data_IF_646858744121
#
_entry.id   IF_646858744121
#
_cell.length_a   1.000
_cell.length_b   1.000
_cell.length_c   1.000
_cell.angle_alpha   90.00
_cell.angle_beta   90.00
_cell.angle_gamma   90.00
#
_symmetry.space_group_name_H-M   'P 1'
#
loop_
_entity.id
_entity.type
_entity.pdbx_description
1 polymer ?
#
# COMPACT_ATOMS: atom_id res chain seq x y z
N UNK A 1 -11.62 -38.60 44.57
CA UNK A 1 -12.13 -37.29 45.11
C UNK A 1 -12.41 -36.30 44.84
N UNK A 2 -13.66 -35.69 45.16
CA UNK A 2 -13.90 -34.56 44.89
C UNK A 2 -14.04 -33.62 46.01
N UNK A 3 -13.56 -32.69 45.93
CA UNK A 3 -13.22 -31.39 46.53
C UNK A 3 -14.63 -30.61 46.83
N UNK A 4 -15.51 -30.75 47.58
CA UNK A 4 -16.51 -30.14 47.46
C UNK A 4 -16.68 -29.31 48.68
N UNK A 5 -16.82 -27.77 48.36
CA UNK A 5 -16.64 -26.68 49.33
C UNK A 5 -17.33 -26.96 50.31
N UNK A 6 -17.27 -27.12 51.67
CA UNK A 6 -18.00 -27.26 52.63
C UNK A 6 -18.30 -25.88 53.74
N UNK A 7 -17.49 -25.17 54.04
CA UNK A 7 -17.21 -23.69 54.29
C UNK A 7 -17.93 -22.50 53.55
N UNK A 8 -18.28 -21.97 54.43
CA UNK A 8 -18.83 -20.58 53.71
C UNK A 8 -17.82 -19.41 52.60
N UNK A 9 -16.67 -19.40 53.75
CA UNK A 9 -15.68 -18.88 52.70
C UNK A 9 -14.90 -19.65 51.24
N UNK A 10 -14.97 -20.91 51.45
CA UNK A 10 -14.63 -21.48 50.17
C UNK A 10 -16.05 -21.90 49.07
N UNK A 11 -17.14 -21.64 49.28
CA UNK A 11 -18.04 -21.69 48.71
C UNK A 11 -17.75 -19.66 48.33
N UNK A 12 -17.66 -18.79 48.83
CA UNK A 12 -17.14 -17.98 48.35
C UNK A 12 -16.09 -17.59 47.49
N UNK A 13 -14.92 -18.25 47.78
CA UNK A 13 -13.64 -18.26 46.91
C UNK A 13 -13.62 -19.19 45.15
N UNK A 14 -15.07 -20.07 45.42
CA UNK A 14 -15.10 -21.27 44.18
C UNK A 14 -16.18 -20.13 43.38
N UNK A 15 -17.02 -19.41 43.84
CA UNK A 15 -17.88 -18.25 43.20
C UNK A 15 -17.04 -17.30 42.36
N UNK A 16 -15.94 -16.95 43.30
CA UNK A 16 -15.12 -15.94 42.49
C UNK A 16 -14.16 -16.69 41.36
N UNK A 17 -14.01 -17.45 41.93
CA UNK A 17 -13.12 -18.26 40.63
C UNK A 17 -13.91 -18.76 39.65
N UNK A 18 -15.14 -19.36 39.89
CA UNK A 18 -16.06 -19.62 38.21
C UNK A 18 -16.12 -18.46 37.75
N UNK A 19 -16.60 -16.80 38.82
CA UNK A 19 -16.67 -15.71 37.93
C UNK A 19 -15.61 -15.53 36.59
N UNK A 20 -14.28 -15.13 37.25
CA UNK A 20 -13.13 -15.24 37.15
C UNK A 20 -13.02 -16.14 35.62
N UNK A 21 -12.88 -17.57 35.94
CA UNK A 21 -13.32 -18.26 34.73
C UNK A 21 -13.84 -18.09 33.80
N UNK A 22 -14.90 -17.54 33.69
CA UNK A 22 -16.08 -17.11 32.91
C UNK A 22 -15.72 -15.98 31.86
N UNK A 23 -14.97 -15.30 32.99
CA UNK A 23 -14.45 -13.57 32.21
C UNK A 23 -13.35 -13.83 31.50
N UNK A 24 -12.33 -14.41 31.94
CA UNK A 24 -11.46 -15.05 31.33
C UNK A 24 -11.51 -16.22 29.78
N UNK A 25 -12.36 -16.81 30.18
CA UNK A 25 -12.60 -18.01 28.87
C UNK A 25 -13.43 -16.72 27.92
N UNK A 26 -14.74 -16.15 27.79
CA UNK A 26 -15.25 -15.38 27.48
C UNK A 26 -14.31 -14.35 26.38
N UNK A 27 -13.57 -13.49 27.18
CA UNK A 27 -12.39 -12.57 26.68
C UNK A 27 -11.19 -13.54 25.46
N UNK A 28 -10.71 -14.79 25.93
CA UNK A 28 -10.38 -15.86 25.21
C UNK A 28 -11.31 -15.53 23.68
N UNK A 29 -12.46 -16.41 23.95
CA UNK A 29 -12.92 -16.69 22.90
C UNK A 29 -13.10 -15.77 21.58
N UNK A 30 -13.71 -14.44 22.12
CA UNK A 30 -13.71 -13.21 21.34
C UNK A 30 -12.33 -12.70 20.73
N UNK A 31 -11.82 -12.49 21.19
CA UNK A 31 -10.25 -12.36 20.67
C UNK A 31 -9.57 -13.43 19.74
N UNK A 32 -9.98 -14.88 19.63
CA UNK A 32 -10.14 -15.76 18.45
C UNK A 32 -10.87 -15.50 17.51
N UNK A 33 -12.35 -15.16 17.86
CA UNK A 33 -13.25 -14.77 17.06
C UNK A 33 -12.60 -13.83 16.10
N UNK A 34 -12.08 -12.23 17.06
CA UNK A 34 -11.98 -11.27 16.61
C UNK A 34 -10.67 -11.39 15.67
N UNK A 35 -9.93 -12.55 15.75
CA UNK A 35 -8.50 -12.51 14.28
C UNK A 35 -9.29 -12.77 13.40
N UNK A 36 -9.79 -14.25 13.84
CA UNK A 36 -10.81 -14.67 12.41
C UNK A 36 -11.47 -14.06 11.31
N UNK A 37 -12.35 -13.02 12.14
CA UNK A 37 -13.53 -12.17 11.25
C UNK A 37 -12.47 -11.27 10.70
N UNK A 38 -11.06 -10.39 11.28
CA UNK A 38 -10.56 -10.06 10.51
C UNK A 38 -9.40 -10.64 9.18
N UNK A 39 -9.05 -12.00 9.49
CA UNK A 39 -8.29 -12.74 8.67
C UNK A 39 -9.58 -12.54 7.18
N UNK A 40 -10.81 -13.25 7.78
CA UNK A 40 -11.94 -13.21 6.97
C UNK A 40 -11.91 -12.05 5.98
N UNK A 41 -12.37 -11.17 6.39
CA UNK A 41 -12.59 -9.34 5.82
C UNK A 41 -11.57 -9.53 4.87
N UNK A 42 -10.20 -9.52 5.11
CA UNK A 42 -9.10 -9.57 4.00
C UNK A 42 -8.97 -9.88 2.87
N UNK A 43 -9.76 -11.95 2.80
CA UNK A 43 -10.10 -12.33 2.21
C UNK A 43 -10.94 -12.29 1.17
N UNK A 44 -12.43 -11.80 1.90
CA UNK A 44 -13.65 -11.42 1.42
C UNK A 44 -13.44 -9.79 0.62
N UNK A 45 -12.65 -9.15 1.13
CA UNK A 45 -12.46 -7.86 -0.09
C UNK A 45 -11.87 -8.18 -0.99
N UNK A 46 -11.05 -9.01 -1.41
CA UNK A 46 -10.52 -9.75 -2.83
C UNK A 46 -11.55 -10.12 -3.31
N UNK A 47 -12.03 -11.16 -3.23
CA UNK A 47 -13.11 -11.65 -3.63
C UNK A 47 -14.36 -11.29 -4.61
N UNK A 48 -14.43 -9.70 -3.32
CA UNK A 48 -16.11 -8.92 -3.51
C UNK A 48 -15.57 -8.40 -5.17
N UNK A 49 -14.29 -7.24 -4.81
CA UNK A 49 -13.71 -6.49 -5.90
C UNK A 49 -13.62 -7.91 -7.14
N UNK A 50 -13.27 -8.94 -7.15
CA UNK A 50 -13.57 -9.57 -8.49
C UNK A 50 -15.09 -10.14 -9.34
N UNK A 51 -15.68 -10.23 -8.23
CA UNK A 51 -16.83 -10.30 -8.59
C UNK A 51 -17.70 -8.87 -8.97
N UNK A 52 -17.51 -7.81 -8.24
CA UNK A 52 -18.15 -6.78 -8.87
C UNK A 52 -17.53 -6.70 -10.33
N UNK A 53 -16.01 -6.79 -10.47
CA UNK A 53 -15.55 -6.48 -11.87
C UNK A 53 -16.60 -7.45 -13.03
N UNK A 54 -16.98 -9.06 -12.44
CA UNK A 54 -17.34 -9.54 -13.06
C UNK A 54 -18.49 -9.69 -13.54
N UNK A 55 -19.43 -8.85 -12.98
CA UNK A 55 -20.79 -8.44 -12.81
C UNK A 55 -20.62 -7.11 -13.60
N UNK A 56 -19.94 -6.03 -13.72
CA UNK A 56 -20.09 -5.07 -14.54
C UNK A 56 -19.56 -5.60 -16.01
N UNK A 57 -18.98 -6.35 -16.41
CA UNK A 57 -18.58 -6.75 -17.50
C UNK A 57 -19.63 -7.84 -18.34
N UNK A 58 -20.92 -8.36 -17.50
CA UNK A 58 -21.81 -8.98 -17.97
C UNK A 58 -22.73 -7.92 -18.13
N UNK A 59 -23.11 -7.14 -16.98
CA UNK A 59 -24.33 -5.89 -17.40
C UNK A 59 -23.97 -4.95 -18.10
N UNK A 60 -22.68 -4.86 -18.65
CA UNK A 60 -22.37 -3.84 -19.66
C UNK A 60 -22.23 -4.46 -20.84
N UNK A 61 -22.49 -5.64 -20.98
CA UNK A 61 -22.50 -6.54 -22.72
C UNK A 61 -20.98 -6.31 -22.99
N UNK A 62 -20.11 -6.05 -22.35
CA UNK A 62 -18.69 -5.95 -22.89
C UNK A 62 -17.81 -7.15 -24.19
N UNK A 63 -17.07 -7.17 -24.76
CA UNK A 63 -16.92 -8.20 -25.75
C UNK A 63 -16.09 -9.17 -25.11
N UNK A 64 -16.39 -10.90 -25.36
CA UNK A 64 -15.80 -11.56 -24.37
C UNK A 64 -14.02 -11.33 -24.69
N UNK A 65 -13.78 -10.68 -25.93
CA UNK A 65 -11.75 -10.44 -26.04
C UNK A 65 -11.59 -9.79 -25.18
N UNK A 66 -12.15 -8.55 -25.13
CA UNK A 66 -11.98 -6.93 -23.85
C UNK A 66 -12.46 -7.65 -22.88
N UNK A 67 -12.87 -8.31 -22.36
CA UNK A 67 -13.63 -8.55 -20.74
C UNK A 67 -12.60 -9.38 -20.52
N UNK A 68 -11.96 -10.62 -21.02
CA UNK A 68 -11.39 -11.36 -20.99
C UNK A 68 -9.74 -10.75 -20.90
N UNK A 69 -9.08 -9.79 -21.38
CA UNK A 69 -8.07 -9.14 -21.36
C UNK A 69 -8.02 -8.02 -20.09
N UNK A 70 -9.47 -7.42 -19.77
CA UNK A 70 -9.44 -6.63 -18.60
C UNK A 70 -9.25 -7.69 -17.37
N UNK A 71 -9.89 -8.85 -17.07
CA UNK A 71 -9.70 -10.04 -16.51
C UNK A 71 -8.68 -10.84 -15.80
N UNK A 72 -8.12 -10.59 -16.91
CA UNK A 72 -6.66 -11.42 -17.00
C UNK A 72 -5.74 -10.24 -16.21
N UNK A 73 -5.54 -8.93 -16.35
CA UNK A 73 -5.09 -8.12 -16.09
C UNK A 73 -5.25 -7.88 -14.93
N UNK A 74 -6.13 -7.80 -14.69
CA UNK A 74 -6.27 -7.54 -13.41
C UNK A 74 -5.97 -8.37 -12.02
N UNK A 75 -6.14 -9.45 -12.63
CA UNK A 75 -6.18 -10.92 -11.68
C UNK A 75 -4.47 -10.95 -11.59
N UNK A 76 -4.18 -10.41 -12.47
CA UNK A 76 -2.01 -10.64 -12.85
C UNK A 76 -1.82 -9.75 -11.95
N UNK A 77 -1.98 -8.34 -11.79
CA UNK A 77 -1.63 -7.32 -11.03
C UNK A 77 -2.28 -6.73 -9.72
N UNK A 78 -3.52 -7.06 -9.50
CA UNK A 78 -3.62 -7.12 -8.13
C UNK A 78 -3.70 -7.72 -7.47
N UNK A 79 -3.18 -9.36 -7.43
CA UNK A 79 -2.68 -10.21 -6.48
C UNK A 79 -1.16 -9.87 -6.39
N UNK A 80 -0.61 -9.52 -6.94
CA UNK A 80 1.03 -9.21 -6.84
C UNK A 80 1.63 -8.11 -6.76
N UNK A 81 1.21 -6.73 -6.94
CA UNK A 81 1.66 -5.21 -6.79
C UNK A 81 1.15 -4.72 -5.58
N UNK A 82 2.06 -4.85 -4.75
CA UNK A 82 1.42 -4.05 -3.56
C UNK A 82 2.35 -2.54 -3.53
N UNK A 83 0.85 -2.02 -3.87
CA UNK A 83 0.94 -0.45 -4.41
C UNK A 83 1.65 0.28 -3.80
N UNK A 84 3.13 1.09 -4.40
CA UNK A 84 4.44 2.01 -3.47
C UNK A 84 3.28 2.91 -2.97
N UNK A 85 3.12 2.96 -1.14
CA UNK A 85 2.49 3.94 -0.91
C UNK A 85 3.43 5.63 -1.25
N UNK A 86 2.95 6.37 -1.51
CA UNK A 86 3.78 7.59 -1.96
C UNK A 86 3.66 8.59 -0.57
N UNK A 87 4.17 9.54 -1.11
CA UNK A 87 4.68 10.31 0.90
C UNK A 87 3.32 11.16 0.69
N UNK A 88 2.68 11.61 -0.45
CA UNK A 88 1.23 12.39 -0.02
C UNK A 88 0.16 11.34 -0.02
N UNK A 89 0.34 9.95 0.64
CA UNK A 89 -0.61 9.21 1.01
C UNK A 89 -0.50 9.15 2.51
N UNK A 90 1.09 9.37 2.89
CA UNK A 90 1.14 9.13 4.37
C UNK A 90 0.57 10.35 5.22
N UNK A 91 -0.59 10.62 5.48
CA UNK A 91 -0.98 11.75 6.20
C UNK A 91 -0.72 12.16 7.14
N UNK A 92 0.38 11.27 8.46
CA UNK A 92 1.01 11.47 9.38
C UNK A 92 2.24 12.34 9.12
N UNK A 93 2.79 12.78 8.23
CA UNK A 93 4.21 13.33 7.47
C UNK A 93 3.71 14.41 7.82
N UNK A 94 2.45 14.94 7.48
CA UNK A 94 2.23 16.50 7.58
C UNK A 94 2.42 16.98 8.96
N UNK A 95 2.68 16.20 10.18
CA UNK A 95 2.91 16.45 11.34
C UNK A 95 4.68 17.20 11.60
N UNK A 96 4.88 16.60 10.91
CA UNK A 96 6.52 16.18 11.18
C UNK A 96 7.08 18.10 10.70
N UNK A 97 8.04 18.16 11.09
CA UNK A 97 8.94 19.30 11.15
C UNK A 97 9.24 19.55 9.72
N UNK A 98 9.53 20.92 9.13
CA UNK A 98 9.97 20.83 7.95
C UNK A 98 11.36 20.50 7.66
N UNK A 99 12.04 19.99 8.54
CA UNK A 99 13.35 20.01 8.47
C UNK A 99 13.75 18.41 8.08
N UNK A 100 12.14 17.71 9.45
CA UNK A 100 12.40 16.72 8.93
C UNK A 100 11.99 15.74 7.66
N UNK A 101 11.06 16.66 7.66
CA UNK A 101 10.25 16.31 5.70
C UNK A 101 11.60 16.28 4.73
N UNK A 102 12.25 17.37 4.74
CA UNK A 102 13.20 17.55 4.16
C UNK A 102 14.49 16.46 4.56
N UNK A 103 15.02 16.02 5.12
CA UNK A 103 15.86 14.65 5.11
C UNK A 103 15.30 13.62 4.62
N UNK A 104 13.96 13.46 5.21
CA UNK A 104 13.29 12.01 4.69
C UNK A 104 13.18 12.05 3.42
N UNK A 105 13.01 13.02 2.83
CA UNK A 105 12.98 13.01 1.02
C UNK A 105 14.19 13.12 0.37
N UNK A 106 15.16 13.43 1.04
CA UNK A 106 16.53 13.45 0.53
C UNK A 106 17.09 12.11 0.46
N UNK A 107 16.86 11.44 1.88
CA UNK A 107 17.22 9.96 2.17
C UNK A 107 16.20 8.42 0.88
N UNK A 108 15.23 9.39 0.65
CA UNK A 108 14.25 8.23 -0.53
C UNK A 108 14.54 8.28 -1.92
N UNK A 109 15.42 10.13 -2.34
CA UNK A 109 15.25 10.57 -3.74
C UNK A 109 16.66 10.62 -4.09
N UNK A 110 17.71 10.95 -3.11
CA UNK A 110 19.06 11.41 -3.10
C UNK A 110 19.73 9.78 -3.62
N UNK A 111 19.44 8.65 -3.52
CA UNK A 111 20.06 7.18 -4.21
C UNK A 111 19.64 7.28 -5.64
N UNK A 112 17.90 7.23 -6.03
CA UNK A 112 17.63 7.70 -7.50
C UNK A 112 18.25 8.78 -7.90
N UNK A 113 18.80 9.61 -7.61
CA UNK A 113 19.29 10.87 -8.69
C UNK A 113 20.90 10.94 -8.59
N UNK A 114 21.64 10.21 -7.73
CA UNK A 114 22.63 10.05 -7.77
C UNK A 114 23.69 9.60 -8.64
N UNK A 115 22.95 8.03 -9.58
CA UNK A 115 23.47 7.52 -10.40
C UNK A 115 23.34 8.18 -11.61
N UNK A 116 23.23 9.25 -11.76
CA UNK A 116 22.61 9.95 -12.89
C UNK A 116 23.87 10.76 -12.51
N UNK A 117 25.09 11.13 -13.60
CA UNK A 117 25.80 11.95 -13.59
C UNK A 117 25.83 13.71 -13.40
N UNK A 118 24.86 13.89 -14.17
CA UNK A 118 24.51 15.36 -13.47
C UNK A 118 24.49 16.08 -11.91
N UNK A 119 23.37 14.81 -11.35
CA UNK A 119 23.07 15.51 -10.04
C UNK A 119 24.17 14.48 -9.21
N UNK A 120 24.95 13.63 -9.44
CA UNK A 120 26.22 13.34 -8.81
C UNK A 120 27.15 14.89 -8.63
N UNK A 121 27.88 14.98 -9.77
CA UNK A 121 28.82 16.06 -9.89
C UNK A 121 28.02 17.68 -9.11
N UNK A 122 26.41 17.92 -9.15
CA UNK A 122 26.02 18.81 -8.32
C UNK A 122 26.33 18.19 -6.71
N UNK A 123 25.75 17.15 -6.64
CA UNK A 123 26.26 16.62 -4.87
C UNK A 123 27.83 16.85 -4.40
N UNK A 124 28.54 16.58 -5.00
CA UNK A 124 29.95 17.08 -4.79
C UNK A 124 30.45 17.75 -4.57
N UNK A 125 30.00 18.95 -5.65
CA UNK A 125 29.99 20.71 -5.61
C UNK A 125 29.46 21.38 -4.42
N UNK A 126 28.14 21.52 -4.70
CA UNK A 126 26.82 21.82 -3.71
C UNK A 126 26.08 20.90 -2.54
N UNK A 127 25.99 20.34 -1.50
CA UNK A 127 25.54 19.29 -1.14
C UNK A 127 23.73 19.87 -0.47
N UNK A 128 23.88 21.46 -0.62
CA UNK A 128 22.51 22.09 -0.21
C UNK A 128 21.55 22.19 -1.62
N UNK A 129 22.31 22.20 -2.44
CA UNK A 129 21.62 21.84 -3.79
C UNK A 129 20.26 20.93 -4.22
N UNK A 130 20.92 19.64 -3.79
CA UNK A 130 20.17 17.89 -3.90
C UNK A 130 18.89 18.56 -2.62
N UNK A 131 19.78 19.20 -1.30
CA UNK A 131 18.26 19.31 -0.42
C UNK A 131 16.98 20.22 -0.87
N UNK A 132 17.18 21.46 -1.86
CA UNK A 132 16.33 22.02 -2.28
C UNK A 132 15.55 21.41 -3.64
N UNK A 133 15.95 20.63 -4.22
CA UNK A 133 15.88 19.94 -5.12
C UNK A 133 14.40 18.46 -5.05
N UNK A 134 15.07 18.45 -3.89
CA UNK A 134 14.40 17.12 -2.99
C UNK A 134 13.32 17.93 -2.36
N UNK A 135 13.17 19.08 -1.87
CA UNK A 135 12.11 19.91 -1.55
C UNK A 135 11.29 20.35 -2.46
N UNK A 136 11.70 20.93 -3.05
CA UNK A 136 10.59 21.65 -3.89
C UNK A 136 10.74 21.22 -5.48
N UNK A 137 11.59 20.05 -6.12
CA UNK A 137 11.61 20.14 -7.48
C UNK A 137 10.63 18.27 -7.87
N UNK A 138 10.54 17.71 -6.79
CA UNK A 138 10.60 16.13 -6.61
C UNK A 138 8.99 15.92 -6.61
N UNK A 139 8.34 15.09 -7.69
CA UNK A 139 7.06 14.44 -7.23
C UNK A 139 7.01 13.03 -7.42
N UNK A 140 6.28 12.41 -7.08
CA UNK A 140 5.87 11.00 -7.06
C UNK A 140 4.60 10.59 -8.09
N UNK A 141 4.55 9.68 -9.04
CA UNK A 141 3.79 9.61 -9.86
C UNK A 141 3.86 8.03 -10.45
N UNK A 142 2.38 7.71 -9.91
CA UNK A 142 1.95 6.64 -10.41
C UNK A 142 1.44 6.11 -11.85
N UNK A 143 2.04 5.43 -12.67
CA UNK A 143 1.21 5.17 -14.30
C UNK A 143 0.93 3.73 -13.76
N UNK A 144 -0.29 3.55 -14.51
CA UNK A 144 -1.37 2.49 -14.64
C UNK A 144 -0.73 2.05 -15.91
N UNK A 145 -0.63 0.24 -16.30
CA UNK A 145 -0.02 -0.94 -17.10
C UNK A 145 -1.45 -0.64 -18.31
N UNK A 146 -0.24 0.42 -19.48
CA UNK A 146 -1.45 0.70 -20.46
C UNK A 146 -1.47 2.04 -20.86
N UNK A 147 -1.22 3.20 -19.52
CA UNK A 147 -1.15 3.96 -19.62
C UNK A 147 0.08 5.20 -20.64
N UNK A 148 0.14 5.75 -21.42
CA UNK A 148 1.12 6.14 -21.85
C UNK A 148 1.75 7.21 -20.92
N UNK A 149 2.76 7.33 -20.62
CA UNK A 149 3.23 8.42 -19.51
C UNK A 149 3.60 9.86 -20.31
N UNK A 150 4.27 9.58 -22.01
CA UNK A 150 4.01 10.95 -22.29
C UNK A 150 4.29 10.02 -24.10
N UNK A 151 3.86 11.23 -25.05
CA UNK A 151 3.09 11.10 -26.64
C UNK A 151 4.18 11.24 -27.82
N UNK A 152 4.48 11.33 -28.67
CA UNK A 152 5.51 11.83 -29.69
C UNK A 152 4.90 13.21 -29.72
N UNK A 153 5.52 13.91 -30.06
CA UNK A 153 5.35 15.44 -30.39
C UNK A 153 4.89 16.21 -29.26
N UNK A 154 4.27 15.68 -28.27
CA UNK A 154 4.51 16.76 -26.81
C UNK A 154 5.72 17.25 -26.81
N UNK A 155 5.12 18.51 -25.76
CA UNK A 155 6.44 19.38 -25.13
C UNK A 155 6.78 18.41 -23.85
N UNK A 156 8.37 18.31 -23.66
CA UNK A 156 8.81 17.92 -22.05
C UNK A 156 8.94 18.54 -21.24
N UNK A 157 7.49 18.13 -20.81
CA UNK A 157 7.51 19.14 -19.21
C UNK A 157 8.37 18.56 -18.23
N UNK A 158 8.47 17.70 -17.93
CA UNK A 158 9.01 17.05 -17.24
C UNK A 158 10.16 15.48 -17.23
N UNK A 159 11.17 15.44 -16.33
CA UNK A 159 12.09 14.51 -16.10
C UNK A 159 11.31 13.17 -15.37
N UNK A 160 11.65 12.07 -15.84
CA UNK A 160 10.64 10.75 -14.94
C UNK A 160 12.60 9.93 -14.56
N UNK A 161 11.89 9.12 -13.47
CA UNK A 161 12.97 8.87 -12.77
C UNK A 161 11.95 7.22 -12.85
N UNK A 162 12.47 6.43 -13.27
CA UNK A 162 11.55 4.82 -12.76
C UNK A 162 12.37 3.92 -11.32
N UNK A 163 11.42 4.49 -10.72
CA UNK A 163 11.63 3.88 -9.28
C UNK A 163 11.27 2.36 -8.84
N UNK A 164 10.62 2.29 -9.63
CA UNK A 164 9.66 0.70 -9.87
C UNK A 164 8.57 0.33 -11.01
N UNK A 165 9.23 -1.22 -11.48
CA UNK A 165 8.33 -1.45 -12.33
C UNK A 165 9.54 -1.12 -13.72
N UNK A 166 8.38 -1.16 -15.22
CA UNK A 166 9.09 -1.21 -16.19
C UNK A 166 8.37 -0.12 -17.36
N UNK A 167 9.19 0.50 -18.27
CA UNK A 167 8.55 1.64 -19.39
C UNK A 167 9.35 1.12 -20.26
N UNK A 168 7.72 0.70 -21.88
CA UNK A 168 9.01 0.76 -23.16
C UNK A 168 8.79 2.09 -23.44
N UNK A 169 10.09 2.09 -24.17
CA UNK A 169 10.25 3.76 -24.65
C UNK A 169 9.83 3.07 -26.53
N UNK A 170 8.67 3.71 -27.23
CA UNK A 170 8.74 3.24 -28.53
C UNK A 170 9.22 4.57 -29.24
N UNK A 171 10.14 4.85 -30.55
CA UNK A 171 10.11 5.81 -31.25
C UNK A 171 9.09 6.25 -32.16
N UNK A 172 8.42 7.60 -32.06
CA UNK A 172 7.38 8.05 -32.69
C UNK A 172 8.46 7.97 -34.18
N UNK A 173 7.26 7.21 -35.30
CA UNK A 173 7.39 7.41 -36.38
C UNK A 173 6.77 8.81 -36.95
N UNK A 174 7.64 10.09 -37.73
CA UNK A 174 7.19 10.99 -38.69
C UNK A 174 6.27 10.23 -39.24
N UNK A 175 5.45 10.47 -39.86
CA UNK A 175 4.17 10.16 -40.89
C UNK A 175 4.43 12.17 -40.97
#
# INVERSE_FOLDING_TARGET
MEVVPRNTAERAYTICVIIFALVMFSSFVSSITSAMTHLHDVNMQHARQQEYLRRYICDNKVSLHLGRRIYEFVRQHCSTTKKRIHESDVTVFKVLPESLRVDLRCEVFVPVLLPHPFFNCCHNYDRGLLSNICRFALSEVTVSIGQELFSHGMEATHMFFITSGELDYFFGSCG
#
